data_IF_253531072511
#
_entry.id   IF_253531072511
#
_cell.length_a   1.000
_cell.length_b   1.000
_cell.length_c   1.000
_cell.angle_alpha   90.00
_cell.angle_beta   90.00
_cell.angle_gamma   90.00
#
_symmetry.space_group_name_H-M   'P 1'
#
loop_
_entity.id
_entity.type
_entity.pdbx_description
1 polymer ?
#
# COMPACT_ATOMS: atom_id res chain seq x y z
N UNK A 1 -40.91 -27.19 0.93
CA UNK A 1 -39.55 -27.29 0.71
C UNK A 1 -38.82 -26.25 0.28
N UNK A 2 -39.14 -25.86 -1.18
CA UNK A 2 -38.38 -24.49 -2.14
C UNK A 2 -37.93 -23.42 -1.27
N UNK A 3 -39.07 -23.22 -0.61
CA UNK A 3 -39.08 -21.64 0.54
C UNK A 3 -37.68 -21.77 1.29
N UNK A 4 -37.57 -22.86 2.35
CA UNK A 4 -36.25 -22.89 3.22
C UNK A 4 -35.25 -22.65 2.53
N UNK A 5 -35.00 -23.53 1.50
CA UNK A 5 -33.87 -23.65 0.49
C UNK A 5 -33.14 -22.32 0.51
N UNK A 6 -33.99 -21.19 -0.53
CA UNK A 6 -34.00 -20.15 -0.84
C UNK A 6 -33.75 -19.37 0.59
N UNK A 7 -34.47 -19.64 1.48
CA UNK A 7 -33.87 -18.86 2.79
C UNK A 7 -32.85 -18.87 3.20
N UNK A 8 -32.02 -19.86 3.18
CA UNK A 8 -31.00 -20.64 3.52
C UNK A 8 -29.59 -19.93 2.83
N UNK A 9 -30.51 -19.78 0.90
CA UNK A 9 -29.15 -19.36 0.19
C UNK A 9 -29.03 -17.90 0.36
N UNK A 10 -29.87 -16.84 0.36
CA UNK A 10 -30.30 -15.34 0.36
C UNK A 10 -29.55 -15.35 2.51
N UNK A 11 -29.50 -15.89 3.09
CA UNK A 11 -28.71 -15.76 4.55
C UNK A 11 -27.51 -15.78 4.42
N UNK A 12 -26.84 -16.94 3.29
CA UNK A 12 -25.31 -17.31 3.01
C UNK A 12 -24.74 -16.13 2.65
N UNK A 13 -25.79 -15.19 1.53
CA UNK A 13 -24.96 -14.23 0.81
C UNK A 13 -25.16 -13.04 1.66
N UNK A 14 -25.78 -12.83 2.19
CA UNK A 14 -25.44 -11.60 3.06
C UNK A 14 -24.78 -11.58 4.51
N UNK A 15 -24.55 -13.34 5.14
CA UNK A 15 -23.51 -13.43 5.83
C UNK A 15 -21.99 -12.91 5.00
N UNK A 16 -21.80 -13.47 3.77
CA UNK A 16 -20.27 -13.38 3.27
C UNK A 16 -20.52 -11.87 2.99
N UNK A 17 -20.88 -11.05 2.46
CA UNK A 17 -21.01 -9.70 2.26
C UNK A 17 -20.75 -8.88 3.49
N UNK A 18 -21.37 -9.32 4.60
CA UNK A 18 -21.19 -8.29 5.74
C UNK A 18 -19.60 -8.78 6.64
N UNK A 19 -18.96 -10.06 6.12
CA UNK A 19 -17.40 -9.86 6.29
C UNK A 19 -16.51 -9.01 5.65
N UNK A 20 -17.40 -8.65 3.98
CA UNK A 20 -16.06 -7.67 3.66
C UNK A 20 -16.28 -6.48 3.98
N UNK A 21 -17.62 -6.10 5.11
CA UNK A 21 -17.46 -4.23 5.86
C UNK A 21 -17.46 -4.77 6.62
N UNK A 22 -17.06 -5.78 7.58
CA UNK A 22 -16.83 -6.14 8.79
C UNK A 22 -15.08 -6.26 9.45
N UNK A 23 -14.25 -5.76 8.30
CA UNK A 23 -12.84 -5.13 8.78
C UNK A 23 -13.14 -3.91 9.11
N UNK A 24 -14.19 -3.96 10.64
CA UNK A 24 -13.57 -2.98 11.96
C UNK A 24 -12.39 -3.67 13.10
N UNK A 25 -11.53 -4.32 12.88
CA UNK A 25 -10.50 -4.12 13.64
C UNK A 25 -9.54 -3.49 12.88
N UNK A 26 -9.44 -2.33 13.37
CA UNK A 26 -7.96 -1.06 13.31
C UNK A 26 -7.23 -2.15 13.96
N UNK A 27 -6.20 -2.66 12.65
CA UNK A 27 -4.82 -3.11 12.90
C UNK A 27 -4.23 -2.04 13.56
N UNK A 28 -4.10 -1.81 15.33
CA UNK A 28 -3.15 -0.98 15.80
C UNK A 28 -1.63 -1.09 15.01
N UNK A 29 -1.19 -1.23 14.28
CA UNK A 29 -0.11 -1.11 13.63
C UNK A 29 0.52 0.56 14.29
N UNK A 30 1.69 0.04 14.99
CA UNK A 30 2.81 0.93 15.73
C UNK A 30 2.58 2.20 14.74
N UNK A 31 2.58 3.23 14.72
CA UNK A 31 2.24 4.41 14.34
C UNK A 31 3.61 4.47 13.15
N UNK A 32 3.64 4.49 11.51
CA UNK A 32 4.81 4.07 11.04
C UNK A 32 6.31 4.67 11.70
N UNK A 33 7.01 4.23 11.77
CA UNK A 33 8.23 5.10 12.83
C UNK A 33 8.34 6.14 10.97
N UNK A 34 8.64 7.61 11.45
CA UNK A 34 8.48 7.80 10.07
C UNK A 34 9.85 8.47 10.22
N UNK A 35 10.56 7.39 9.63
CA UNK A 35 11.85 7.61 9.07
C UNK A 35 11.89 8.48 8.32
N UNK A 36 12.56 9.53 8.64
CA UNK A 36 13.31 11.12 7.59
C UNK A 36 14.02 10.04 6.18
N UNK A 37 13.47 10.50 5.22
CA UNK A 37 13.68 9.89 4.04
C UNK A 37 15.12 10.76 3.65
N UNK A 38 15.97 10.44 3.03
CA UNK A 38 17.29 11.24 2.46
C UNK A 38 16.41 11.65 0.99
N UNK A 39 17.05 12.82 0.74
CA UNK A 39 16.67 13.53 -0.38
C UNK A 39 16.51 12.60 -1.76
N UNK A 40 17.71 11.91 -1.93
CA UNK A 40 17.64 10.11 -2.90
C UNK A 40 16.40 9.66 -2.77
N UNK A 41 16.21 8.94 -1.39
CA UNK A 41 15.26 8.29 -0.96
C UNK A 41 13.81 8.48 -1.28
N UNK A 42 13.45 10.04 -1.07
CA UNK A 42 12.35 11.15 -1.58
C UNK A 42 12.27 10.74 -3.55
N UNK A 43 13.27 10.78 -3.79
CA UNK A 43 13.23 11.33 -4.91
C UNK A 43 12.59 9.72 -5.66
N UNK A 44 13.49 9.00 -5.42
CA UNK A 44 12.97 7.27 -5.68
C UNK A 44 11.95 7.17 -5.62
N UNK A 45 11.36 7.24 -4.46
CA UNK A 45 9.83 7.02 -3.86
C UNK A 45 8.79 7.80 -4.80
N UNK A 46 9.04 8.84 -5.28
CA UNK A 46 8.50 9.30 -6.39
C UNK A 46 8.42 9.17 -7.82
N UNK A 47 9.76 8.79 -8.33
CA UNK A 47 9.69 8.40 -9.33
C UNK A 47 8.40 7.09 -9.53
N UNK A 48 9.10 6.02 -8.57
CA UNK A 48 8.20 4.21 -8.84
C UNK A 48 6.65 4.54 -8.47
N UNK A 49 6.28 5.67 -7.22
CA UNK A 49 5.03 5.91 -7.39
C UNK A 49 4.04 6.53 -8.75
N UNK A 50 4.61 6.80 -9.73
CA UNK A 50 4.69 7.70 -11.05
C UNK A 50 4.40 6.44 -11.89
N UNK A 51 5.92 5.54 -11.68
CA UNK A 51 5.36 4.08 -12.25
C UNK A 51 4.34 3.54 -12.35
N UNK A 52 4.54 3.20 -11.32
CA UNK A 52 3.21 2.05 -10.70
C UNK A 52 1.82 2.84 -11.06
N UNK A 53 1.45 3.80 -10.65
CA UNK A 53 0.16 4.36 -11.43
C UNK A 53 0.00 4.63 -12.76
N UNK A 54 1.00 4.11 -13.41
CA UNK A 54 1.08 4.47 -15.34
C UNK A 54 1.14 2.98 -15.63
N UNK A 55 1.44 1.75 -14.94
CA UNK A 55 1.99 0.64 -15.24
C UNK A 55 3.09 0.27 -15.73
N UNK A 56 4.39 1.04 -16.06
CA UNK A 56 5.33 1.13 -15.93
C UNK A 56 6.34 0.29 -15.13
N UNK A 57 6.66 -0.61 -15.98
CA UNK A 57 7.84 -1.50 -15.56
C UNK A 57 9.02 -0.67 -15.55
N UNK A 58 9.97 -0.35 -14.09
CA UNK A 58 10.61 0.44 -13.78
C UNK A 58 11.84 -0.34 -13.29
N UNK A 59 13.01 -0.37 -13.94
CA UNK A 59 14.29 -0.81 -13.30
C UNK A 59 15.38 0.15 -13.31
N UNK A 60 15.93 0.52 -12.73
CA UNK A 60 17.23 1.51 -11.98
C UNK A 60 18.81 1.00 -12.16
N UNK A 61 19.12 1.55 -13.57
CA UNK A 61 20.35 1.00 -14.30
C UNK A 61 21.30 1.64 -13.30
N UNK A 62 21.01 3.18 -12.95
CA UNK A 62 21.91 3.69 -11.98
C UNK A 62 21.03 4.30 -11.06
N UNK A 63 21.02 3.68 -9.86
CA UNK A 63 19.73 4.94 -8.92
C UNK A 63 20.98 6.13 -8.86
N UNK A 64 20.00 6.94 -8.35
CA UNK A 64 20.74 8.67 -8.18
C UNK A 64 21.05 7.92 -6.71
N UNK A 65 22.77 8.79 -6.67
CA UNK A 65 23.06 9.08 -5.84
C UNK A 65 23.37 10.84 -5.44
N UNK A 66 22.50 11.18 -4.25
CA UNK A 66 22.46 12.66 -4.02
C UNK A 66 23.09 12.71 -2.61
N UNK A 67 24.52 12.82 -2.80
CA UNK A 67 25.58 12.98 -1.87
C UNK A 67 24.96 14.31 -0.93
N UNK A 68 24.56 14.06 0.49
CA UNK A 68 23.97 15.24 0.78
C UNK A 68 25.31 16.33 1.33
N UNK A 69 25.38 17.59 0.49
CA UNK A 69 26.54 18.12 0.31
C UNK A 69 27.12 18.76 1.79
N UNK A 70 27.41 17.87 2.81
CA UNK A 70 28.24 18.43 3.62
C UNK A 70 29.59 17.48 4.14
N UNK A 71 30.37 17.05 2.56
CA UNK A 71 31.65 16.77 2.78
C UNK A 71 32.14 17.17 1.83
N UNK A 72 32.83 18.73 1.57
CA UNK A 72 34.42 18.58 1.26
C UNK A 72 34.11 20.10 1.33
N UNK A 73 35.39 20.90 2.41
CA UNK A 73 35.74 21.83 2.59
C UNK A 73 36.69 21.13 3.36
N UNK A 74 37.81 20.81 2.51
CA UNK A 74 39.23 20.83 3.88
C UNK A 74 40.41 20.96 2.56
#
# INVERSE_FOLDING_TARGET
MNTMLRLAVVLSVCTLLAACASTRGTASSSPPVQRQLTAEQQYIAYVERIAKRRGIHLTWVNPPRIEDGTTDKQ
#
